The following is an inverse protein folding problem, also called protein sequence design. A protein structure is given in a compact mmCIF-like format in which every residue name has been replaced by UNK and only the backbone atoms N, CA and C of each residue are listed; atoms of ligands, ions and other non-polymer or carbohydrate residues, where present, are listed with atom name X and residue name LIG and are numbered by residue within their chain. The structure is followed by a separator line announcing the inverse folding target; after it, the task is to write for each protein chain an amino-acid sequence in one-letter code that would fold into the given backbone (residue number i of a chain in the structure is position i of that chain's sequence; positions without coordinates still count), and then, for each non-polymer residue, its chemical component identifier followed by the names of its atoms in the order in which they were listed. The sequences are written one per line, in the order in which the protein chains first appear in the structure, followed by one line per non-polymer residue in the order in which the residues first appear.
data_IF_029360829078
#
_entry.id   IF_029360829078
#
_cell.length_a   1.000
_cell.length_b   1.000
_cell.length_c   1.000
_cell.angle_alpha   90.00
_cell.angle_beta   90.00
_cell.angle_gamma   90.00
#
_symmetry.space_group_name_H-M   'P 1'
#
loop_
_entity.id
_entity.type
_entity.pdbx_description
1 polymer ?
#
# COMPACT_ATOMS: atom_id res chain seq x y z
N UNK A 1 -85.32 -24.02 30.54
CA UNK A 1 -85.02 -22.90 30.34
C UNK A 1 -83.43 -22.60 30.75
N UNK A 2 -82.46 -22.59 29.92
CA UNK A 2 -80.83 -22.43 30.04
C UNK A 2 -80.12 -22.97 31.37
N UNK A 3 -79.17 -24.16 31.44
CA UNK A 3 -77.60 -23.77 32.14
C UNK A 3 -76.72 -23.14 31.57
N UNK A 4 -76.05 -22.04 31.84
CA UNK A 4 -75.17 -21.43 31.31
C UNK A 4 -73.62 -22.46 31.32
N UNK A 5 -73.13 -22.95 31.12
CA UNK A 5 -71.90 -23.51 31.11
C UNK A 5 -70.49 -22.94 30.55
N UNK A 6 -69.89 -22.08 31.16
CA UNK A 6 -68.74 -21.06 30.24
C UNK A 6 -67.30 -22.31 30.60
N UNK A 7 -67.10 -22.13 29.17
CA UNK A 7 -65.72 -23.23 28.49
C UNK A 7 -64.76 -21.85 28.60
N UNK A 8 -64.01 -21.68 29.52
CA UNK A 8 -62.63 -21.51 29.47
C UNK A 8 -61.84 -21.97 28.63
N UNK A 9 -61.57 -21.47 27.38
CA UNK A 9 -60.22 -22.17 26.69
C UNK A 9 -58.64 -21.48 27.04
N UNK A 10 -58.23 -22.27 27.72
CA UNK A 10 -56.78 -21.32 28.26
C UNK A 10 -55.61 -21.32 26.81
N UNK A 11 -55.50 -20.74 26.00
CA UNK A 11 -54.69 -20.46 24.93
C UNK A 11 -53.25 -20.11 25.86
N UNK A 12 -52.40 -21.79 25.74
CA UNK A 12 -50.96 -21.44 25.86
C UNK A 12 -50.18 -20.58 24.83
N UNK A 13 -50.09 -19.28 24.51
CA UNK A 13 -48.96 -19.06 23.38
C UNK A 13 -47.68 -19.16 23.71
N UNK A 14 -47.25 -20.29 23.42
CA UNK A 14 -45.57 -20.36 23.52
C UNK A 14 -44.73 -19.50 22.40
N UNK A 15 -44.78 -18.73 23.43
CA UNK A 15 -43.50 -17.69 22.79
C UNK A 15 -42.52 -18.45 22.28
N UNK A 16 -41.82 -18.58 20.73
CA UNK A 16 -40.69 -19.21 20.91
C UNK A 16 -39.91 -17.94 20.27
N UNK A 17 -39.30 -17.09 21.34
CA UNK A 17 -37.95 -16.80 21.06
C UNK A 17 -36.91 -17.25 20.41
N UNK A 18 -36.95 -16.98 19.00
CA UNK A 18 -35.51 -17.47 18.15
C UNK A 18 -34.41 -17.19 19.05
N UNK A 19 -33.52 -17.36 19.90
CA UNK A 19 -32.36 -17.21 20.07
C UNK A 19 -31.94 -17.08 18.44
N UNK A 20 -31.58 -15.87 17.96
CA UNK A 20 -30.48 -15.93 17.06
C UNK A 20 -29.09 -15.87 17.38
N UNK A 21 -28.44 -16.91 17.94
CA UNK A 21 -27.37 -17.87 18.49
C UNK A 21 -26.33 -16.85 17.39
N UNK A 22 -25.72 -15.59 17.68
CA UNK A 22 -24.62 -14.83 16.84
C UNK A 22 -23.63 -15.97 16.15
N UNK A 23 -23.72 -16.10 14.81
CA UNK A 23 -23.10 -16.74 14.01
C UNK A 23 -21.68 -17.62 14.91
N UNK A 24 -21.54 -17.92 15.44
CA UNK A 24 -19.28 -18.21 15.46
C UNK A 24 -18.96 -18.17 14.51
N UNK A 25 -17.90 -17.35 14.75
CA UNK A 25 -16.61 -17.12 13.84
C UNK A 25 -15.65 -18.07 13.90
N UNK A 26 -15.67 -18.79 15.11
CA UNK A 26 -14.32 -19.92 15.67
C UNK A 26 -13.81 -20.51 14.65
N UNK A 27 -14.55 -20.98 13.61
CA UNK A 27 -13.87 -22.13 12.41
C UNK A 27 -13.35 -21.02 11.74
N UNK A 28 -13.46 -19.72 11.07
CA UNK A 28 -12.99 -18.85 10.11
C UNK A 28 -11.93 -17.83 10.98
N UNK A 29 -11.52 -18.10 12.20
CA UNK A 29 -11.04 -17.51 13.23
C UNK A 29 -9.39 -18.21 12.73
N UNK A 30 -9.86 -19.75 13.54
CA UNK A 30 -8.72 -20.52 13.43
C UNK A 30 -7.71 -20.69 12.35
N UNK A 31 -8.81 -20.84 11.17
CA UNK A 31 -8.62 -20.98 9.77
C UNK A 31 -7.68 -19.53 9.40
N UNK A 32 -8.00 -18.75 9.59
CA UNK A 32 -7.47 -17.62 9.77
C UNK A 32 -6.22 -17.56 9.76
N UNK A 33 -5.95 -17.98 11.25
CA UNK A 33 -4.86 -18.03 12.27
C UNK A 33 -3.64 -18.80 11.62
N UNK A 34 -4.25 -19.84 11.49
CA UNK A 34 -3.38 -21.06 10.41
C UNK A 34 -2.90 -20.03 9.06
N UNK A 35 -3.76 -20.17 8.65
CA UNK A 35 -3.51 -18.97 7.24
C UNK A 35 -2.09 -18.22 6.98
N UNK A 36 -2.60 -17.37 8.22
CA UNK A 36 -1.51 -16.26 8.10
C UNK A 36 -0.23 -16.45 9.15
N UNK A 37 0.07 -17.58 9.80
CA UNK A 37 0.81 -18.21 10.70
C UNK A 37 0.77 -17.20 11.92
N UNK A 38 -0.73 -17.34 12.61
CA UNK A 38 -0.92 -16.26 13.68
C UNK A 38 -0.77 -16.32 14.99
N UNK A 39 0.47 -16.35 15.95
CA UNK A 39 0.66 -16.87 16.84
C UNK A 39 0.50 -15.57 18.10
N UNK A 40 -0.60 -16.02 19.26
CA UNK A 40 -0.38 -14.99 20.29
C UNK A 40 -0.39 -15.82 21.50
N UNK A 41 0.60 -14.68 22.37
CA UNK A 41 1.05 -15.23 23.72
C UNK A 41 0.12 -14.91 25.06
N UNK A 42 -0.82 -15.95 25.28
CA UNK A 42 -1.87 -15.63 26.93
C UNK A 42 -3.16 -15.29 26.11
N UNK A 43 -4.01 -16.12 26.61
CA UNK A 43 -5.45 -16.09 26.59
C UNK A 43 -6.22 -14.06 26.33
N UNK A 44 -5.77 -13.61 26.74
CA UNK A 44 -5.85 -11.97 26.65
C UNK A 44 -5.49 -11.23 25.01
N UNK A 45 -4.32 -11.72 25.31
CA UNK A 45 -3.67 -11.38 23.79
C UNK A 45 -4.80 -11.91 22.19
N UNK A 46 -5.34 -13.25 22.26
CA UNK A 46 -5.84 -13.70 22.04
C UNK A 46 -7.07 -13.25 21.21
N UNK A 47 -7.80 -12.73 22.85
CA UNK A 47 -9.09 -12.32 22.59
C UNK A 47 -8.99 -10.78 21.86
N UNK A 48 -8.36 -9.80 22.33
CA UNK A 48 -7.82 -8.61 21.61
C UNK A 48 -8.07 -8.70 20.31
N UNK A 49 -7.10 -9.97 19.65
CA UNK A 49 -6.95 -9.92 18.84
C UNK A 49 -8.03 -10.41 17.52
N UNK A 50 -8.41 -10.79 17.70
CA UNK A 50 -9.84 -11.61 17.52
C UNK A 50 -11.02 -10.82 17.66
N UNK A 51 -11.26 -9.76 18.53
CA UNK A 51 -12.07 -8.92 18.57
C UNK A 51 -12.06 -7.68 17.40
N UNK A 52 -10.79 -6.93 17.25
CA UNK A 52 -9.92 -6.76 16.25
C UNK A 52 -10.74 -7.11 14.77
N UNK A 53 -10.01 -8.41 14.21
CA UNK A 53 -10.54 -9.22 13.50
C UNK A 53 -12.32 -9.19 12.88
N UNK A 54 -13.12 -9.23 14.35
CA UNK A 54 -14.01 -9.48 14.05
C UNK A 54 -14.75 -8.12 13.67
N UNK A 55 -14.34 -7.24 13.97
CA UNK A 55 -14.86 -5.88 13.66
C UNK A 55 -14.17 -5.69 12.30
N UNK A 56 -12.99 -5.68 12.08
CA UNK A 56 -12.52 -5.62 10.46
C UNK A 56 -13.53 -6.64 10.06
N UNK A 57 -13.75 -7.93 9.96
CA UNK A 57 -14.77 -8.69 9.05
C UNK A 57 -16.52 -7.80 8.51
N UNK A 58 -16.59 -7.48 9.86
CA UNK A 58 -18.04 -6.50 9.45
C UNK A 58 -17.89 -5.30 8.79
N UNK A 59 -16.85 -5.05 9.02
CA UNK A 59 -16.64 -3.61 8.00
C UNK A 59 -16.32 -4.22 6.44
N UNK A 60 -15.69 -5.36 6.79
CA UNK A 60 -15.36 -5.61 5.23
C UNK A 60 -16.76 -6.29 4.63
N UNK A 61 -17.85 -6.89 5.33
CA UNK A 61 -19.16 -7.24 4.77
C UNK A 61 -20.05 -6.44 3.97
N UNK A 62 -19.86 -5.30 5.11
CA UNK A 62 -20.81 -4.09 4.89
C UNK A 62 -20.39 -3.28 3.47
N UNK A 63 -18.99 -2.97 3.61
CA UNK A 63 -18.84 -2.25 2.35
C UNK A 63 -18.71 -3.11 0.89
N UNK A 64 -18.73 -4.52 1.16
CA UNK A 64 -18.75 -5.10 0.03
C UNK A 64 -20.16 -5.27 -0.73
N UNK A 65 -21.25 -4.95 0.29
CA UNK A 65 -22.46 -5.19 0.08
C UNK A 65 -22.91 -3.62 -0.60
N UNK A 66 -21.90 -2.97 -0.41
CA UNK A 66 -22.17 -1.40 -1.02
C UNK A 66 -21.50 -1.53 -2.33
N UNK A 67 -20.49 -2.54 -2.48
CA UNK A 67 -20.06 -2.47 -4.04
C UNK A 67 -20.63 -3.65 -4.96
N UNK A 68 -21.60 -4.42 -4.50
CA UNK A 68 -22.04 -4.84 -5.32
C UNK A 68 -23.38 -4.01 -5.78
N UNK A 69 -23.78 -3.36 -5.15
CA UNK A 69 -24.66 -2.21 -5.58
C UNK A 69 -24.35 -1.21 -6.45
N UNK A 70 -22.84 -1.25 -6.12
CA UNK A 70 -22.02 -0.41 -8.01
C UNK A 70 -22.22 0.69 -7.06
N UNK A 71 -21.96 1.42 -5.36
CA UNK A 71 -21.68 1.97 -4.81
C UNK A 71 -20.18 2.56 -4.81
N UNK A 72 -19.45 1.22 -3.94
CA UNK A 72 -17.49 1.21 -4.73
C UNK A 72 -17.30 0.87 -5.75
N UNK A 73 -16.00 1.37 -6.29
CA UNK A 73 -15.44 1.15 -7.49
C UNK A 73 -14.42 -0.36 -7.48
N UNK A 74 -14.25 -0.88 -6.20
CA UNK A 74 -13.18 -2.12 -5.43
C UNK A 74 -14.33 -2.67 -4.55
N UNK A 75 -13.38 -3.69 -4.07
CA UNK A 75 -13.76 -4.78 -3.27
C UNK A 75 -12.78 -5.08 -2.22
N UNK A 76 -13.02 -5.15 -1.11
CA UNK A 76 -12.45 -5.37 0.48
C UNK A 76 -12.21 -7.08 0.18
N UNK A 77 -11.13 -7.28 1.00
CA UNK A 77 -10.93 -8.68 1.39
C UNK A 77 -10.17 -8.65 2.91
N UNK A 78 -10.27 -10.01 3.29
CA UNK A 78 -9.60 -10.06 4.89
C UNK A 78 -8.27 -10.65 4.53
N UNK A 79 -7.00 -9.84 5.09
CA UNK A 79 -5.65 -10.50 4.54
C UNK A 79 -5.12 -10.49 6.07
N UNK A 80 -3.90 -11.18 5.96
CA UNK A 80 -2.80 -11.01 6.77
C UNK A 80 -2.57 -9.72 8.28
N UNK A 81 -3.30 -8.83 7.98
CA UNK A 81 -3.53 -7.38 8.73
C UNK A 81 -4.71 -7.04 9.24
N UNK A 82 -5.45 -8.29 9.11
CA UNK A 82 -7.30 -8.43 9.81
C UNK A 82 -6.93 -8.63 11.30
N UNK A 83 -6.15 -8.64 12.39
CA UNK A 83 -6.68 -8.94 13.80
C UNK A 83 -5.62 -7.48 14.09
N UNK A 84 -4.93 -6.82 13.06
CA UNK A 84 -4.64 -4.72 13.95
C UNK A 84 -5.47 -4.25 12.98
N UNK A 85 -5.57 -3.18 14.01
CA UNK A 85 -6.16 -1.75 14.02
C UNK A 85 -5.32 -1.05 12.91
N UNK A 86 -6.10 0.05 12.39
CA UNK A 86 -5.24 1.04 11.56
C UNK A 86 -4.11 1.69 11.86
N UNK A 87 -4.34 1.98 13.58
CA UNK A 87 -3.01 2.65 14.29
C UNK A 87 -1.71 1.97 14.20
N UNK A 88 -2.32 0.57 13.95
CA UNK A 88 -1.12 -0.27 14.44
C UNK A 88 -0.74 -0.75 13.13
N UNK A 89 -0.73 -0.65 11.67
CA UNK A 89 -0.39 -0.92 10.73
C UNK A 89 0.06 0.34 10.32
N UNK A 90 -0.70 1.69 10.69
CA UNK A 90 0.44 3.07 10.50
C UNK A 90 1.48 3.14 11.08
N UNK A 91 1.50 2.29 12.72
CA UNK A 91 2.59 2.62 13.63
C UNK A 91 4.10 1.61 12.90
N UNK A 92 3.50 0.71 12.18
CA UNK A 92 4.69 -0.56 11.75
C UNK A 92 4.89 -0.47 10.20
N UNK A 93 4.02 -0.15 9.25
CA UNK A 93 4.17 0.01 8.07
C UNK A 93 3.93 1.02 7.33
N UNK A 94 3.70 2.27 7.51
CA UNK A 94 4.21 3.47 6.89
C UNK A 94 4.90 4.30 8.17
N UNK A 95 6.10 4.94 7.13
CA UNK A 95 7.50 5.57 7.92
C UNK A 95 7.34 6.47 6.90
N UNK A 96 6.41 6.85 6.14
CA UNK A 96 7.02 8.53 5.24
C UNK A 96 7.22 9.48 6.25
N UNK A 97 8.16 10.42 6.46
CA UNK A 97 8.60 11.34 6.89
C UNK A 97 9.04 12.27 5.86
N UNK A 98 7.87 13.13 5.91
CA UNK A 98 7.71 14.72 4.90
C UNK A 98 9.27 15.71 5.10
N UNK A 99 9.98 16.14 4.31
CA UNK A 99 11.08 16.82 4.91
C UNK A 99 10.52 18.29 4.61
N UNK A 100 10.66 19.20 5.43
CA UNK A 100 9.84 20.46 5.72
C UNK A 100 10.01 20.99 4.97
N UNK A 101 11.32 21.28 3.80
CA UNK A 101 12.24 21.96 2.80
C UNK A 101 12.24 21.29 1.61
N UNK A 102 11.89 21.77 0.54
CA UNK A 102 11.70 21.08 -0.86
C UNK A 102 12.18 22.13 -1.50
N UNK A 103 13.46 21.48 -2.79
CA UNK A 103 14.48 21.68 -3.70
C UNK A 103 13.67 22.60 -4.99
N UNK A 104 13.50 23.60 -5.12
CA UNK A 104 13.01 23.68 -6.52
C UNK A 104 13.48 23.68 -7.94
N UNK A 105 14.87 23.61 -7.60
CA UNK A 105 15.61 23.24 -8.49
C UNK A 105 15.62 21.35 -9.19
N UNK A 106 15.12 20.72 -8.16
CA UNK A 106 14.95 19.54 -8.83
C UNK A 106 13.58 19.16 -9.73
N UNK A 107 12.55 20.40 -9.18
CA UNK A 107 11.15 19.99 -10.19
C UNK A 107 11.23 19.66 -11.71
N UNK A 108 10.22 18.94 -11.65
CA UNK A 108 10.28 17.73 -13.48
C UNK A 108 9.26 18.76 -13.88
N UNK A 109 9.44 19.54 -15.28
CA UNK A 109 8.47 20.06 -15.81
C UNK A 109 8.24 19.20 -17.21
N UNK A 110 6.95 18.41 -17.53
CA UNK A 110 6.71 18.14 -18.54
C UNK A 110 6.79 18.80 -19.85
N UNK A 111 7.24 18.13 -20.86
CA UNK A 111 8.03 18.78 -22.03
C UNK A 111 6.85 18.65 -22.90
N UNK A 112 5.58 17.61 -22.85
CA UNK A 112 4.53 17.31 -23.98
C UNK A 112 3.38 17.32 -23.13
N UNK A 113 2.40 17.77 -23.96
CA UNK A 113 0.75 17.50 -24.07
C UNK A 113 0.91 15.56 -23.07
N UNK A 114 0.03 15.72 -22.11
CA UNK A 114 -0.32 14.30 -21.75
C UNK A 114 -1.47 13.76 -22.94
N UNK A 115 -2.33 14.31 -23.91
CA UNK A 115 -2.99 13.86 -24.98
C UNK A 115 -1.99 12.98 -25.77
N UNK A 116 -0.72 13.30 -26.41
CA UNK A 116 0.63 12.45 -26.55
C UNK A 116 1.06 11.48 -26.30
N UNK A 117 0.79 11.25 -24.91
CA UNK A 117 1.38 10.12 -24.12
C UNK A 117 0.34 9.09 -24.53
N UNK A 118 0.68 7.40 -24.32
CA UNK A 118 -0.09 6.27 -24.52
C UNK A 118 -1.12 6.63 -23.10
N UNK A 119 -2.18 5.64 -23.63
CA UNK A 119 -3.17 5.70 -23.09
C UNK A 119 -3.33 4.87 -21.85
N UNK A 120 -2.68 3.93 -21.75
CA UNK A 120 -1.84 3.14 -20.58
C UNK A 120 -0.71 2.59 -20.85
N UNK A 121 -0.20 2.29 -19.93
CA UNK A 121 1.29 1.72 -19.83
C UNK A 121 1.26 0.96 -18.21
N UNK A 122 1.89 -0.16 -18.63
CA UNK A 122 2.29 -1.29 -17.23
C UNK A 122 3.76 -1.74 -17.35
N UNK A 123 4.37 -1.55 -16.75
CA UNK A 123 5.97 -1.83 -16.45
C UNK A 123 6.44 -3.17 -16.08
N UNK A 124 5.48 -3.71 -15.29
CA UNK A 124 5.57 -5.24 -14.91
C UNK A 124 5.36 -6.05 -16.28
N UNK A 125 4.92 -5.51 -17.33
CA UNK A 125 4.88 -6.08 -18.69
C UNK A 125 5.76 -6.20 -18.99
N UNK A 126 6.44 -5.00 -19.45
CA UNK A 126 8.05 -4.56 -19.87
C UNK A 126 8.75 -5.11 -18.96
N UNK A 127 8.87 -5.64 -18.19
CA UNK A 127 10.20 -6.18 -16.99
C UNK A 127 10.97 -5.10 -16.59
N UNK A 128 10.53 -4.34 -15.99
CA UNK A 128 11.08 -3.00 -15.13
C UNK A 128 10.50 -3.17 -13.50
N UNK A 129 9.79 -4.00 -13.55
CA UNK A 129 10.02 -3.95 -12.04
C UNK A 129 9.87 -5.94 -11.50
N UNK A 130 10.54 -5.70 -10.27
CA UNK A 130 10.67 -6.85 -9.75
C UNK A 130 9.53 -7.31 -8.59
N UNK A 131 10.04 -8.83 -8.71
CA UNK A 131 8.93 -9.53 -7.23
C UNK A 131 8.38 -8.32 -6.15
N UNK A 132 6.99 -8.24 -5.65
CA UNK A 132 6.57 -7.71 -4.33
C UNK A 132 7.54 -8.23 -3.64
N UNK A 133 7.91 -7.36 -2.45
CA UNK A 133 8.10 -6.95 -1.04
C UNK A 133 7.78 -6.81 -0.21
N UNK A 134 8.06 -7.43 1.59
CA UNK A 134 6.94 -7.33 2.25
C UNK A 134 8.12 -6.71 3.22
N UNK A 135 8.00 -5.22 3.49
CA UNK A 135 8.78 -4.91 5.05
C UNK A 135 8.48 -5.22 5.98
N UNK A 136 7.57 -6.06 6.48
CA UNK A 136 7.68 -6.46 7.96
C UNK A 136 6.97 -5.68 8.81
N UNK A 137 7.29 -5.67 10.46
CA UNK A 137 7.41 -4.37 11.15
C UNK A 137 8.29 -3.58 11.55
N UNK A 138 8.53 -3.08 10.24
CA UNK A 138 9.49 -1.51 9.88
C UNK A 138 9.08 -0.61 9.04
N UNK A 139 9.22 0.34 9.35
CA UNK A 139 8.51 2.02 8.53
C UNK A 139 9.65 2.05 7.13
N UNK A 140 10.32 1.62 6.57
CA UNK A 140 11.01 1.38 5.74
C UNK A 140 10.15 1.55 4.36
N UNK A 141 9.09 2.17 4.36
CA UNK A 141 8.16 1.94 2.94
C UNK A 141 9.14 2.78 1.65
N UNK A 142 9.83 4.28 2.83
CA UNK A 142 10.41 4.83 1.76
C UNK A 142 11.86 4.73 0.79
N UNK A 143 12.27 3.07 1.88
CA UNK A 143 13.35 2.49 1.13
C UNK A 143 12.90 1.64 -0.33
N UNK A 144 11.87 0.80 0.16
CA UNK A 144 11.21 -0.05 -0.75
C UNK A 144 10.79 0.59 -1.85
N UNK A 145 10.25 1.90 -1.68
CA UNK A 145 9.71 2.91 -3.35
C UNK A 145 10.84 3.44 -3.70
N UNK A 146 12.29 3.60 -3.02
CA UNK A 146 13.00 4.65 -3.31
C UNK A 146 13.90 3.30 -4.68
N UNK A 147 13.95 2.37 -3.82
CA UNK A 147 14.54 0.60 -4.83
C UNK A 147 13.66 0.61 -5.46
N UNK A 148 12.82 0.25 -5.50
CA UNK A 148 11.66 0.09 -6.86
C UNK A 148 12.06 1.31 -8.16
N UNK A 149 11.76 2.88 -7.77
CA UNK A 149 12.16 3.51 -8.93
C UNK A 149 13.60 3.38 -9.36
N UNK A 150 14.52 3.31 -8.63
CA UNK A 150 15.84 2.78 -9.12
C UNK A 150 16.46 1.50 -9.99
N UNK A 151 15.67 0.20 -9.51
CA UNK A 151 15.51 -0.60 -10.49
C UNK A 151 14.64 -0.75 -11.73
N UNK A 152 13.65 0.15 -11.84
CA UNK A 152 12.99 0.88 -12.92
C UNK A 152 13.74 1.50 -13.84
N UNK A 153 14.55 2.10 -13.42
CA UNK A 153 15.98 3.00 -13.78
C UNK A 153 17.07 2.25 -14.67
N UNK A 154 17.53 1.14 -13.71
CA UNK A 154 18.51 -0.06 -14.31
C UNK A 154 18.20 -0.27 -15.31
N UNK A 155 17.06 -1.15 -14.76
CA UNK A 155 16.25 -2.19 -16.54
C UNK A 155 16.31 -0.91 -17.38
N UNK A 156 15.78 -0.05 -17.34
CA UNK A 156 15.96 1.31 -18.59
C UNK A 156 17.43 1.50 -19.01
N UNK A 157 18.10 1.62 -18.50
CA UNK A 157 19.48 2.19 -18.52
C UNK A 157 20.33 1.09 -19.18
N UNK A 158 20.05 -0.06 -18.40
CA UNK A 158 21.45 -1.18 -18.40
C UNK A 158 20.75 -2.80 -19.08
N UNK A 159 19.13 -2.51 -19.22
CA UNK A 159 18.33 -3.50 -19.80
C UNK A 159 18.20 -4.33 -18.74
N UNK A 160 18.97 -4.87 -17.74
CA UNK A 160 19.07 -5.60 -16.61
C UNK A 160 18.08 -5.00 -15.40
N UNK A 161 17.24 -5.80 -15.18
CA UNK A 161 16.57 -5.97 -13.97
C UNK A 161 17.17 -6.71 -12.80
N UNK A 162 17.61 -5.72 -11.91
CA UNK A 162 18.73 -7.10 -10.64
C UNK A 162 17.51 -6.09 -9.29
N UNK A 163 17.30 -6.82 -8.37
CA UNK A 163 16.80 -6.82 -6.89
C UNK A 163 17.98 -5.74 -6.27
N UNK A 164 17.62 -4.52 -5.83
CA UNK A 164 18.35 -3.79 -4.88
C UNK A 164 17.97 -3.75 -3.54
N UNK A 165 19.43 -3.34 -2.84
CA UNK A 165 19.24 -3.54 -1.04
C UNK A 165 18.17 -1.90 -0.65
N UNK A 166 17.04 -2.58 0.11
CA UNK A 166 16.44 -1.55 0.54
C UNK A 166 16.66 -1.52 2.11
N UNK A 167 17.79 -2.89 2.70
CA UNK A 167 18.49 -3.01 3.55
C UNK A 167 19.39 -1.99 3.76
N UNK A 168 20.37 -1.52 3.07
CA UNK A 168 21.54 -0.63 2.54
C UNK A 168 20.44 0.82 2.55
N UNK A 169 19.44 1.13 2.24
CA UNK A 169 19.30 2.50 2.79
C UNK A 169 18.55 2.54 4.17
N UNK A 170 18.01 1.59 4.57
CA UNK A 170 17.72 1.82 5.71
C UNK A 170 18.96 2.10 6.98
N UNK A 171 20.23 0.96 6.78
CA UNK A 171 21.51 1.64 7.66
C UNK A 171 22.01 2.65 7.00
N UNK A 172 21.85 3.01 5.92
CA UNK A 172 23.27 3.89 5.50
C UNK A 172 22.65 5.00 5.42
N UNK A 173 21.16 5.55 4.84
CA UNK A 173 20.76 7.19 4.55
C UNK A 173 20.36 8.09 6.04
N UNK A 174 21.49 8.82 6.77
CA UNK A 174 21.42 9.50 7.79
C UNK A 174 20.64 10.56 7.89
N UNK A 175 20.02 10.92 6.77
CA UNK A 175 19.03 11.81 6.61
C UNK A 175 17.51 11.37 7.20
N UNK A 176 17.53 10.08 6.58
CA UNK A 176 16.30 9.51 7.32
C UNK A 176 16.85 8.84 8.63
N UNK A 177 15.32 7.85 9.19
CA UNK A 177 15.26 7.33 10.34
C UNK A 177 15.28 5.91 10.53
N UNK A 178 15.97 5.31 9.31
CA UNK A 178 15.57 3.66 9.01
C UNK A 178 14.17 3.24 9.10
N UNK A 179 13.90 2.25 10.13
CA UNK A 179 12.98 1.58 10.80
C UNK A 179 11.63 2.54 10.86
N UNK A 180 12.39 4.17 11.81
CA UNK A 180 11.48 5.09 12.58
C UNK A 180 10.82 5.95 11.11
N UNK A 181 11.62 6.06 10.11
CA UNK A 181 10.95 6.31 8.94
C UNK A 181 11.82 6.91 7.64
N UNK A 182 11.47 7.57 6.63
CA UNK A 182 12.33 8.95 6.23
C UNK A 182 11.77 9.13 4.53
N UNK A 183 12.14 9.80 3.76
CA UNK A 183 11.72 9.92 2.50
C UNK A 183 12.97 9.77 1.34
N UNK A 184 11.94 9.74 -0.12
CA UNK A 184 13.01 9.15 -0.98
C UNK A 184 13.54 9.70 -1.43
N UNK A 185 13.38 11.12 -1.38
CA UNK A 185 14.84 11.83 -1.95
C UNK A 185 16.04 11.95 -1.75
N UNK A 186 15.95 11.83 -0.01
CA UNK A 186 17.38 11.46 0.70
C UNK A 186 18.11 10.60 0.23
N UNK A 187 17.33 8.89 0.30
CA UNK A 187 17.68 7.81 -0.67
C UNK A 187 18.23 8.53 -1.72
N UNK A 188 17.66 8.92 -2.73
CA UNK A 188 18.49 8.84 -4.06
C UNK A 188 19.41 9.51 -3.97
N UNK A 189 19.78 11.00 -2.95
CA UNK A 189 20.62 11.94 -3.10
C UNK A 189 21.79 11.11 -1.99
N UNK A 190 21.48 9.94 -0.97
CA UNK A 190 22.76 9.07 -0.53
C UNK A 190 23.28 8.58 -1.49
N UNK A 191 22.26 7.65 -2.74
CA UNK A 191 23.15 6.65 -3.59
C UNK A 191 23.71 7.57 -4.57
N UNK A 192 23.40 8.85 -5.22
CA UNK A 192 24.53 9.39 -5.15
C UNK A 192 25.59 10.00 -5.18
N UNK A 193 25.64 9.96 -3.92
CA UNK A 193 26.45 10.94 -3.24
C UNK A 193 27.93 9.89 -2.68
N UNK A 194 27.15 8.31 -2.52
CA UNK A 194 27.57 6.87 -1.74
C UNK A 194 28.46 6.48 -3.43
N UNK A 195 27.80 6.84 -4.01
CA UNK A 195 28.13 6.34 -5.86
C UNK A 195 27.92 5.20 -5.66
N UNK A 196 26.93 4.79 -5.59
CA UNK A 196 26.38 3.26 -5.25
C UNK A 196 25.06 2.68 -4.54
N UNK A 197 24.53 1.40 -4.50
CA UNK A 197 23.64 0.95 -3.71
C UNK A 197 24.25 -0.54 -4.01
N UNK A 198 23.71 -1.61 -3.17
CA UNK A 198 24.15 -3.24 -2.93
C UNK A 198 23.11 -3.34 -3.66
N UNK A 199 22.81 -4.77 -3.80
CA UNK A 199 21.59 -5.82 -4.06
C UNK A 199 21.57 -6.04 -3.57
N UNK A 200 20.12 -6.91 -3.57
CA UNK A 200 19.23 -7.52 -2.18
C UNK A 200 20.74 -8.67 -1.72
N UNK A 201 20.98 -9.34 -2.94
CA UNK A 201 21.74 -10.68 -3.10
C UNK A 201 23.08 -10.67 -1.74
N UNK A 202 23.42 -8.95 -2.28
CA UNK A 202 24.62 -8.72 -1.14
C UNK A 202 24.74 -8.12 -0.11
N UNK A 203 23.49 -7.64 0.34
CA UNK A 203 22.70 -7.08 1.51
C UNK A 203 21.38 -7.32 1.84
N UNK A 204 20.88 -8.46 2.28
CA UNK A 204 19.29 -9.04 2.41
C UNK A 204 19.18 -8.09 3.74
N UNK A 205 17.67 -7.55 2.80
CA UNK A 205 16.46 -7.16 4.06
C UNK A 205 16.37 -8.45 5.36
N UNK A 206 16.73 -7.42 6.35
CA UNK A 206 16.01 -7.85 7.69
C UNK A 206 15.11 -6.90 8.33
N UNK A 207 14.84 -5.69 7.96
CA UNK A 207 13.42 -5.26 8.85
C UNK A 207 13.36 -4.69 10.11
N UNK A 208 14.95 -4.44 10.49
CA UNK A 208 15.66 -4.16 11.80
C UNK A 208 16.52 -2.98 11.46
N UNK A 209 16.74 -1.96 12.31
CA UNK A 209 18.12 -0.77 11.98
C UNK A 209 19.31 -2.00 12.66
N UNK A 210 20.65 -1.53 11.37
CA UNK A 210 21.37 -2.24 11.65
C UNK A 210 22.63 -1.17 11.52
N UNK A 211 23.76 -1.61 12.11
CA UNK A 211 24.98 -0.69 11.28
C UNK A 211 25.35 -0.55 10.11
N UNK A 212 25.08 0.26 9.20
CA UNK A 212 25.83 0.72 7.67
C UNK A 212 26.83 -0.60 7.58
N UNK A 213 26.42 -1.16 6.66
CA UNK A 213 27.65 -1.99 5.85
C UNK A 213 27.66 -2.40 4.37
N UNK A 214 27.58 -0.92 3.53
CA UNK A 214 27.62 -0.67 2.21
C UNK A 214 29.00 -1.17 1.72
N UNK A 215 28.82 -1.95 0.89
CA UNK A 215 30.12 -2.56 0.52
C UNK A 215 30.47 -2.43 -1.30
N UNK A 216 31.63 -1.90 -2.03
CA UNK A 216 31.47 -1.52 -3.48
C UNK A 216 31.49 -3.07 -4.02
N UNK A 217 31.81 -3.39 -3.55
CA UNK A 217 32.11 -5.08 -4.56
C UNK A 217 30.55 -5.53 -4.27
N UNK A 218 29.86 -5.52 -3.90
CA UNK A 218 27.93 -5.30 -3.74
C UNK A 218 27.60 -4.69 -4.89
N UNK A 219 27.98 -3.51 -5.10
CA UNK A 219 27.26 -2.47 -5.72
C UNK A 219 26.42 -2.76 -7.20
N UNK A 220 25.14 -2.81 -7.48
CA UNK A 220 24.37 -3.18 -7.86
C UNK A 220 23.65 -1.81 -8.81
N UNK A 221 23.65 -0.81 -8.36
CA UNK A 221 23.04 0.51 -8.79
C UNK A 221 23.59 1.20 -8.40
N UNK A 222 23.35 2.82 -9.22
CA UNK A 222 23.86 3.93 -8.85
C UNK A 222 22.59 5.00 -9.48
N UNK A 223 22.82 6.68 -9.17
CA UNK A 223 22.28 7.64 -9.20
C UNK A 223 23.00 8.78 -9.26
N UNK A 224 22.39 9.50 -10.34
CA UNK A 224 23.32 10.74 -10.56
C UNK A 224 22.42 11.85 -10.19
N UNK A 225 21.22 11.76 -10.17
CA UNK A 225 20.18 13.22 -9.48
C UNK A 225 19.17 11.89 -9.36
N UNK A 226 18.04 13.15 -8.75
CA UNK A 226 16.87 13.05 -8.57
C UNK A 226 15.40 13.87 -9.48
N UNK A 227 14.67 13.74 -9.40
CA UNK A 227 13.84 14.70 -9.96
C UNK A 227 12.76 14.64 -9.10
N UNK A 228 11.79 15.80 -8.78
CA UNK A 228 10.50 15.91 -7.76
C UNK A 228 9.41 16.48 -9.09
N UNK A 229 8.38 15.47 -9.33
CA UNK A 229 7.05 15.68 -9.89
C UNK A 229 6.41 16.85 -9.23
N UNK A 230 6.11 18.00 -10.48
CA UNK A 230 5.29 19.10 -9.66
C UNK A 230 3.96 18.95 -8.76
N UNK A 231 4.35 19.32 -7.86
CA UNK A 231 3.61 18.98 -6.34
C UNK A 231 1.82 18.89 -6.80
N UNK A 232 1.07 18.01 -6.30
CA UNK A 232 -0.64 18.02 -6.80
C UNK A 232 -0.59 17.93 -8.50
N UNK A 233 0.06 17.71 -9.45
CA UNK A 233 -0.16 17.38 -10.63
C UNK A 233 -0.12 16.35 -11.16
N UNK A 234 -1.51 15.67 -11.77
CA UNK A 234 -1.77 14.16 -11.81
C UNK A 234 -1.19 14.07 -13.26
N UNK A 235 -1.19 15.42 -14.09
CA UNK A 235 -0.67 15.80 -15.28
C UNK A 235 0.72 15.11 -15.46
N UNK A 236 1.65 15.66 -14.62
CA UNK A 236 2.80 15.76 -14.44
C UNK A 236 3.38 14.22 -14.22
N UNK A 237 2.82 13.98 -13.15
CA UNK A 237 3.05 12.67 -12.83
C UNK A 237 2.94 11.24 -14.21
N UNK A 238 1.45 11.45 -15.37
CA UNK A 238 1.41 11.24 -15.93
C UNK A 238 2.65 10.75 -17.20
N UNK A 239 3.23 12.08 -17.36
CA UNK A 239 4.24 12.45 -17.98
C UNK A 239 6.14 11.68 -17.32
N UNK A 240 5.68 11.89 -16.30
CA UNK A 240 6.65 11.25 -15.39
C UNK A 240 7.00 9.76 -15.47
N UNK A 241 5.85 9.09 -15.17
CA UNK A 241 5.80 7.27 -15.97
C UNK A 241 5.89 7.23 -16.75
N UNK A 242 5.00 7.78 -18.35
CA UNK A 242 5.29 7.36 -19.18
C UNK A 242 6.58 7.50 -20.02
N UNK A 243 7.42 8.78 -19.38
CA UNK A 243 8.76 8.82 -20.22
C UNK A 243 9.80 8.61 -19.80
N UNK A 244 9.76 8.40 -18.28
CA UNK A 244 10.81 8.08 -17.50
C UNK A 244 11.04 6.42 -17.04
N UNK A 245 9.90 5.73 -16.21
CA UNK A 245 9.68 4.69 -16.39
C UNK A 245 8.79 5.09 -14.43
N UNK A 246 8.63 3.65 -13.83
CA UNK A 246 8.26 4.04 -12.59
C UNK A 246 8.94 5.00 -11.56
N UNK A 247 8.08 5.88 -10.69
CA UNK A 247 8.13 6.71 -10.25
C UNK A 247 7.61 6.70 -8.76
N UNK A 248 8.37 6.43 -7.60
CA UNK A 248 8.24 6.98 -6.32
C UNK A 248 6.91 7.67 -6.12
N UNK A 249 6.28 7.78 -5.22
CA UNK A 249 4.83 8.06 -4.74
C UNK A 249 4.46 8.29 -3.13
N UNK A 250 4.18 8.97 -2.55
CA UNK A 250 3.47 9.40 -1.34
C UNK A 250 1.59 9.27 -1.47
N UNK A 251 1.21 8.64 -0.98
CA UNK A 251 -0.19 8.50 -0.37
C UNK A 251 -0.69 8.27 0.63
N UNK A 252 -1.88 8.87 1.15
CA UNK A 252 -2.48 8.77 2.26
C UNK A 252 -2.78 7.17 2.57
N UNK A 253 -2.85 6.50 3.39
CA UNK A 253 -2.99 4.73 3.54
C UNK A 253 -3.48 4.64 5.12
N UNK A 254 -3.72 5.80 5.76
CA UNK A 254 -5.13 5.52 6.80
C UNK A 254 -6.17 5.08 7.28
N UNK A 255 -6.57 4.58 5.69
CA UNK A 255 -8.28 4.28 5.63
C UNK A 255 -7.86 2.64 5.77
N UNK A 256 -8.62 2.16 6.86
CA UNK A 256 -9.16 0.91 7.02
C UNK A 256 -9.76 0.43 5.78
N UNK A 257 -10.50 0.78 4.55
CA UNK A 257 -10.37 0.31 3.34
C UNK A 257 -8.99 0.08 2.48
N UNK A 258 -8.10 1.21 2.73
CA UNK A 258 -6.55 1.02 2.26
C UNK A 258 -6.16 -0.39 2.47
N UNK A 259 -6.39 -0.52 3.86
CA UNK A 259 -6.06 -1.87 5.01
C UNK A 259 -6.45 -3.04 3.88
N UNK A 260 -7.19 -3.17 3.77
CA UNK A 260 -8.33 -4.20 3.26
C UNK A 260 -8.44 -4.39 1.42
N UNK A 261 -7.98 -3.16 1.02
CA UNK A 261 -8.11 -3.01 -0.61
C UNK A 261 -7.92 -4.47 -0.98
N UNK A 262 -8.53 -4.97 -1.88
CA UNK A 262 -8.50 -6.37 -2.67
C UNK A 262 -8.53 -6.37 -3.87
N UNK A 263 -8.88 -5.60 -4.48
CA UNK A 263 -9.17 -5.90 -6.10
C UNK A 263 -10.13 -4.39 -6.43
N UNK A 264 -10.27 -3.66 -7.77
CA UNK A 264 -10.96 -2.98 -8.44
C UNK A 264 -10.15 -1.46 -8.01
N UNK A 265 -10.92 -0.81 -8.67
CA UNK A 265 -10.24 0.98 -8.70
C UNK A 265 -10.55 1.55 -7.32
N UNK A 266 -9.68 1.50 -6.63
CA UNK A 266 -9.74 2.38 -5.30
C UNK A 266 -9.86 3.59 -5.32
N UNK A 267 -10.72 4.59 -4.35
CA UNK A 267 -11.44 5.61 -4.13
C UNK A 267 -12.07 5.78 -3.24
N UNK A 268 -11.68 6.52 -2.18
CA UNK A 268 -11.89 6.49 -0.85
C UNK A 268 -12.05 8.50 -0.76
N UNK A 269 -13.09 8.95 -0.58
CA UNK A 269 -13.49 10.24 -0.11
C UNK A 269 -12.93 10.92 0.57
N UNK A 270 -12.83 9.85 1.74
CA UNK A 270 -12.12 10.39 3.21
C UNK A 270 -10.33 10.03 3.20
N UNK A 271 -9.54 9.86 2.07
CA UNK A 271 -8.35 10.38 1.79
C UNK A 271 -8.13 11.56 1.99
N UNK A 272 -7.18 11.62 2.87
CA UNK A 272 -6.45 13.12 3.23
C UNK A 272 -5.50 13.57 2.12
N UNK A 273 -5.32 14.11 1.11
CA UNK A 273 -4.76 14.33 0.50
C UNK A 273 -3.03 15.31 0.72
N UNK A 274 -3.51 15.57 2.54
CA UNK A 274 -2.53 16.53 3.11
C UNK A 274 -1.57 15.35 3.94
N UNK A 275 -2.23 14.53 4.34
CA UNK A 275 -1.79 13.74 5.86
C UNK A 275 -0.94 12.47 4.87
N UNK A 276 0.43 12.84 3.95
CA UNK A 276 0.77 11.75 3.20
C UNK A 276 1.71 10.86 4.52
N UNK A 277 1.40 9.38 4.56
CA UNK A 277 1.98 8.57 5.80
C UNK A 277 2.53 7.03 4.63
N UNK A 278 2.33 7.10 3.72
CA UNK A 278 3.14 5.48 3.13
C UNK A 278 3.61 5.87 1.63
N UNK A 279 4.64 5.54 1.67
CA UNK A 279 5.33 5.44 0.51
C UNK A 279 5.09 4.23 -0.93
N UNK A 280 5.19 4.77 -2.02
CA UNK A 280 4.31 3.20 -2.64
C UNK A 280 5.33 3.66 -4.04
N UNK A 281 5.07 2.61 -5.06
CA UNK A 281 5.95 3.37 -6.74
C UNK A 281 4.96 2.71 -7.38
N UNK A 282 4.37 3.65 -8.17
CA UNK A 282 3.60 4.23 -9.14
C UNK A 282 4.32 3.31 -10.72
N UNK A 283 3.79 2.18 -10.83
CA UNK A 283 4.66 1.38 -12.11
C UNK A 283 3.70 1.56 -13.14
N UNK A 284 2.53 2.22 -13.66
CA UNK A 284 2.24 2.73 -14.43
C UNK A 284 0.37 3.21 -14.36
N UNK A 285 0.04 3.02 -15.58
CA UNK A 285 -1.55 3.63 -15.21
C UNK A 285 -2.91 3.39 -16.73
N UNK A 286 -3.85 3.03 -16.33
CA UNK A 286 -4.71 3.08 -17.58
C UNK A 286 -5.74 3.49 -17.06
N UNK A 287 -7.16 2.68 -17.64
CA UNK A 287 -8.54 2.80 -17.81
C UNK A 287 -9.08 1.55 -18.01
N UNK A 288 -10.19 1.54 -17.12
CA UNK A 288 -11.07 0.49 -17.39
C UNK A 288 -11.79 0.55 -18.23
N UNK A 289 -12.61 -0.75 -18.91
CA UNK A 289 -13.70 -0.48 -19.88
C UNK A 289 -14.87 0.76 -20.08
N UNK A 290 -14.85 0.78 -18.66
CA UNK A 290 -16.10 2.08 -18.56
C UNK A 290 -15.43 3.41 -17.99
N UNK A 291 -14.33 3.25 -18.49
CA UNK A 291 -13.51 4.88 -18.50
C UNK A 291 -12.88 5.25 -17.84
N UNK A 292 -13.30 4.57 -16.14
CA UNK A 292 -12.80 4.82 -14.85
C UNK A 292 -10.83 4.54 -14.98
N UNK A 293 -10.32 5.88 -14.93
CA UNK A 293 -9.02 6.15 -14.91
C UNK A 293 -8.05 5.66 -13.77
N UNK A 294 -7.69 5.27 -14.05
CA UNK A 294 -6.30 4.27 -12.87
C UNK A 294 -4.66 4.58 -12.82
N UNK A 295 -3.70 4.66 -11.39
CA UNK A 295 -2.89 4.21 -11.34
C UNK A 295 -2.65 2.99 -10.99
N UNK A 296 -1.57 2.03 -11.45
CA UNK A 296 -1.03 1.05 -11.07
C UNK A 296 -0.20 1.27 -10.00
N UNK A 297 -0.10 0.68 -8.84
CA UNK A 297 0.74 0.90 -7.65
C UNK A 297 1.33 -0.31 -6.97
N UNK A 298 2.70 -0.56 -6.51
CA UNK A 298 3.18 -1.40 -6.21
C UNK A 298 3.40 -1.06 -4.83
N UNK A 299 2.93 -1.96 -3.75
CA UNK A 299 3.08 -1.80 -2.24
C UNK A 299 4.21 -2.83 -2.19
N UNK A 300 4.28 -2.72 -0.65
CA UNK A 300 5.58 -3.23 -0.02
C UNK A 300 5.11 -4.39 1.31
N UNK A 301 3.35 -4.42 0.92
CA UNK A 301 3.12 -5.24 2.40
C UNK A 301 3.28 -6.52 1.91
N UNK A 302 3.85 -7.21 0.83
CA UNK A 302 3.62 -8.90 0.13
C UNK A 302 2.54 -9.20 -0.55
N UNK A 303 2.48 -10.11 -0.85
CA UNK A 303 1.55 -10.27 -2.16
C UNK A 303 0.29 -10.67 -1.61
N UNK A 304 0.14 -11.15 -0.55
CA UNK A 304 -0.88 -11.12 0.22
C UNK A 304 -1.90 -10.22 0.50
N UNK A 305 -1.50 -9.20 0.28
CA UNK A 305 -2.46 -7.75 0.25
C UNK A 305 -2.20 -7.30 -1.18
N UNK A 306 -3.54 -6.61 -1.24
CA UNK A 306 -4.38 -6.35 -1.95
C UNK A 306 -4.17 -7.69 -3.36
N UNK A 307 -4.39 -6.56 -4.70
CA UNK A 307 -4.13 -7.71 -5.76
C UNK A 307 -3.09 -8.33 -6.47
N UNK A 308 -2.22 -9.47 -5.66
CA UNK A 308 -1.20 -10.07 -5.60
C UNK A 308 0.03 -8.88 -5.03
N UNK A 309 -0.33 -7.22 -3.86
CA UNK A 309 0.69 -6.78 -3.40
C UNK A 309 0.53 -5.32 -4.53
N UNK A 310 -0.25 -5.58 -5.36
CA UNK A 310 -0.63 -4.20 -6.29
C UNK A 310 -2.04 -3.56 -5.72
N UNK A 311 -2.28 -2.45 -5.70
CA UNK A 311 -3.51 -1.83 -5.96
C UNK A 311 -3.57 -0.81 -7.52
N UNK A 312 -4.77 -0.73 -7.71
CA UNK A 312 -4.87 0.53 -8.61
C UNK A 312 -5.47 1.58 -7.91
N UNK A 313 -5.08 3.17 -7.73
CA UNK A 313 -6.14 4.00 -7.23
C UNK A 313 -6.52 4.73 -8.59
N UNK A 314 -7.59 5.33 -8.66
CA UNK A 314 -8.13 6.46 -8.40
C UNK A 314 -7.35 7.53 -9.18
N UNK A 315 -7.35 8.04 -11.24
CA UNK A 315 -6.50 8.78 -11.31
C UNK A 315 -7.31 10.20 -12.32
N UNK A 316 -6.95 10.78 -12.12
CA UNK A 316 -7.95 12.33 -12.05
C UNK A 316 -9.17 12.57 -11.33
N UNK A 317 -8.84 11.95 -10.55
CA UNK A 317 -9.79 12.28 -9.02
C UNK A 317 -9.45 12.99 -7.87
N UNK A 318 -9.33 14.05 -8.53
CA UNK A 318 -8.65 15.59 -7.71
C UNK A 318 -7.45 15.34 -6.72
N UNK A 319 -6.47 14.65 -7.29
CA UNK A 319 -5.47 13.88 -6.90
C UNK A 319 -5.49 12.77 -5.56
N UNK A 320 -6.84 11.63 -5.62
CA UNK A 320 -6.93 11.39 -4.45
C UNK A 320 -5.87 10.89 -3.92
N UNK A 321 -5.59 10.47 -2.55
CA UNK A 321 -4.98 10.21 -1.39
C UNK A 321 -3.61 11.12 -1.45
N UNK A 322 -3.27 12.10 -2.12
CA UNK A 322 -2.31 13.00 -2.76
C UNK A 322 -0.79 12.25 -3.46
N UNK A 323 -1.52 10.82 -4.32
CA UNK A 323 -0.67 10.50 -5.18
C UNK A 323 0.17 11.27 -5.57
N UNK A 324 0.06 12.49 -6.10
CA UNK A 324 0.75 13.18 -6.99
C UNK A 324 1.21 14.55 -6.23
N UNK A 325 1.04 14.44 -4.79
CA UNK A 325 2.16 15.56 -4.24
C UNK A 325 3.83 15.41 -3.59
N UNK A 326 4.30 14.03 -3.93
CA UNK A 326 5.24 13.61 -2.97
C UNK A 326 5.68 12.46 -4.10
N UNK A 327 5.85 12.81 -5.54
CA UNK A 327 6.09 12.06 -6.55
C UNK A 327 7.66 12.32 -7.04
N UNK A 328 8.39 11.61 -6.97
CA UNK A 328 10.03 11.71 -7.55
C UNK A 328 10.54 10.29 -7.67
N UNK A 329 11.35 10.91 -9.07
CA UNK A 329 12.17 9.64 -9.15
C UNK A 329 14.02 9.82 -10.00
N UNK A 330 14.75 8.59 -9.51
CA UNK A 330 15.97 9.05 -9.60
C UNK A 330 16.63 8.92 -10.98
N UNK A 331 17.75 9.36 -11.42
CA UNK A 331 18.06 9.43 -13.29
C UNK A 331 19.46 9.31 -12.77
N UNK A 332 19.56 7.88 -13.26
CA UNK A 332 20.77 7.24 -14.14
C UNK A 332 22.08 8.04 -15.41
#
# INVERSE_FOLDING_TARGET
MYVCERVLLLLLGSAVTLSLDPISLDSEWESWKTTHRKEYNGLNEEAIRRAVWEKNMRLIEAHNQEYELGIHSYELGMNHLGDMTVEEVAEKLMGLQVPMESDPMNTYVPDEPVERLPKSIDYRKLGYVTPIRNQGSCGSCWAFSSVGALEGQLMKTTGKLVELSPQNLVDCVSENDGCGGGYMTNAFAYVRDNRGIDSEETYPYVGQDQQCAYNKSGKAGECRSFKEVQKGSERALTSAVAKVGPVSVGIDAMQTTFQFYKRGVYYDPNCDKENINHAVLAVGYGATAKGKKYWIVKNSWGEEWGKQGYVLMARNRNNACGIANLASFPVM
#
